data_IF_348900372045
#
_entry.id   IF_348900372045
#
_cell.length_a   1.000
_cell.length_b   1.000
_cell.length_c   1.000
_cell.angle_alpha   90.00
_cell.angle_beta   90.00
_cell.angle_gamma   90.00
#
_symmetry.space_group_name_H-M   'P 1'
#
loop_
_entity.id
_entity.type
_entity.pdbx_description
1 polymer ?
#
# COMPACT_ATOMS: atom_id res chain seq x y z
N UNK A 1 -8.52 -45.56 -52.41
CA UNK A 1 -9.38 -44.52 -52.48
C UNK A 1 -8.83 -43.47 -51.40
N UNK A 2 -8.74 -42.65 -51.46
CA UNK A 2 -7.99 -41.57 -50.50
C UNK A 2 -8.44 -40.98 -49.01
N UNK A 3 -7.72 -40.25 -48.42
CA UNK A 3 -7.73 -39.81 -47.06
C UNK A 3 -8.91 -38.69 -46.49
N UNK A 4 -9.19 -38.86 -45.27
CA UNK A 4 -8.76 -37.48 -44.54
C UNK A 4 -9.09 -37.49 -43.02
N UNK A 5 -7.91 -37.42 -42.33
CA UNK A 5 -7.55 -37.58 -41.16
C UNK A 5 -8.41 -35.85 -40.84
N UNK A 6 -9.35 -35.99 -40.15
CA UNK A 6 -9.99 -34.70 -39.37
C UNK A 6 -9.15 -34.18 -38.05
N UNK A 7 -8.07 -33.26 -38.65
CA UNK A 7 -7.27 -32.08 -37.59
C UNK A 7 -8.62 -31.79 -36.92
N UNK A 8 -8.58 -31.68 -35.71
CA UNK A 8 -8.89 -30.58 -34.87
C UNK A 8 -8.10 -29.53 -34.27
N UNK A 9 -8.51 -28.46 -35.42
CA UNK A 9 -8.26 -27.07 -35.52
C UNK A 9 -8.27 -26.44 -33.91
N UNK A 10 -7.30 -26.18 -33.13
CA UNK A 10 -7.12 -25.08 -32.09
C UNK A 10 -8.60 -23.47 -32.60
N UNK A 11 -9.96 -23.86 -31.53
CA UNK A 11 -9.80 -22.57 -31.83
C UNK A 11 -9.34 -21.53 -31.21
N UNK A 12 -9.00 -20.22 -31.58
CA UNK A 12 -8.43 -19.45 -31.36
C UNK A 12 -9.55 -18.72 -31.12
N UNK A 13 -10.03 -18.50 -29.48
CA UNK A 13 -10.82 -17.55 -29.15
C UNK A 13 -10.61 -16.38 -29.39
N UNK A 14 -11.44 -15.43 -29.97
CA UNK A 14 -11.18 -14.12 -30.19
C UNK A 14 -11.48 -13.41 -28.73
N UNK A 15 -11.88 -12.43 -28.15
CA UNK A 15 -11.62 -11.38 -27.37
C UNK A 15 -13.00 -11.66 -27.19
N UNK A 16 -13.74 -12.49 -26.52
CA UNK A 16 -15.09 -12.32 -26.10
C UNK A 16 -15.93 -11.46 -25.10
N UNK A 17 -16.28 -10.06 -25.86
CA UNK A 17 -17.04 -9.37 -25.62
C UNK A 17 -16.66 -8.26 -24.44
N UNK A 18 -16.11 -6.95 -25.28
CA UNK A 18 -15.76 -6.07 -24.19
C UNK A 18 -16.46 -5.38 -23.25
N UNK A 19 -17.85 -5.36 -23.81
CA UNK A 19 -19.29 -5.12 -22.74
C UNK A 19 -19.30 -6.16 -21.65
N UNK A 20 -19.21 -7.35 -21.54
CA UNK A 20 -19.10 -8.41 -20.67
C UNK A 20 -17.79 -8.32 -19.43
N UNK A 21 -16.72 -8.06 -20.29
CA UNK A 21 -15.64 -7.48 -19.53
C UNK A 21 -15.62 -6.33 -18.66
N UNK A 22 -16.41 -4.99 -19.39
CA UNK A 22 -17.02 -4.07 -18.67
C UNK A 22 -17.85 -4.21 -17.62
N UNK A 23 -19.10 -4.90 -17.75
CA UNK A 23 -19.85 -4.99 -17.01
C UNK A 23 -19.74 -5.76 -15.63
N UNK A 24 -18.74 -6.63 -15.83
CA UNK A 24 -17.98 -7.83 -14.63
C UNK A 24 -16.48 -6.65 -13.87
N UNK A 25 -15.91 -6.09 -14.42
CA UNK A 25 -15.09 -4.53 -14.26
C UNK A 25 -16.30 -3.86 -13.10
N UNK A 26 -18.16 -3.36 -14.12
CA UNK A 26 -18.33 -2.35 -13.06
C UNK A 26 -19.12 -3.59 -12.09
N UNK A 27 -19.37 -4.73 -12.14
CA UNK A 27 -19.87 -4.98 -10.78
C UNK A 27 -18.56 -5.26 -9.83
N UNK A 28 -17.52 -5.58 -10.32
CA UNK A 28 -16.60 -5.84 -9.38
C UNK A 28 -15.98 -4.34 -8.66
N UNK A 29 -16.19 -3.24 -8.94
CA UNK A 29 -15.91 -1.39 -8.95
C UNK A 29 -17.48 -1.71 -8.37
N UNK A 30 -18.51 -2.50 -8.35
CA UNK A 30 -20.06 -1.89 -7.16
C UNK A 30 -19.49 -2.25 -6.10
N UNK A 31 -19.25 -4.01 -6.01
CA UNK A 31 -18.88 -5.07 -4.97
C UNK A 31 -17.82 -4.21 -4.04
N UNK A 32 -16.92 -3.77 -5.03
CA UNK A 32 -15.96 -3.00 -3.92
C UNK A 32 -16.32 -1.88 -3.28
N UNK A 33 -17.78 -0.86 -3.53
CA UNK A 33 -18.25 0.08 -3.68
C UNK A 33 -19.29 0.03 -2.07
N UNK A 34 -19.83 -1.30 -2.74
CA UNK A 34 -20.62 -1.69 -1.66
C UNK A 34 -19.87 -2.47 -0.52
N UNK A 35 -18.92 -2.81 -0.11
CA UNK A 35 -18.08 -4.07 0.88
C UNK A 35 -17.32 -2.46 2.03
N UNK A 36 -17.09 -1.46 1.11
CA UNK A 36 -16.55 -0.21 1.59
C UNK A 36 -17.64 0.67 2.41
N UNK A 37 -19.44 0.20 1.70
CA UNK A 37 -20.56 1.12 2.21
C UNK A 37 -20.79 0.09 3.55
N UNK A 38 -21.04 -1.32 3.31
CA UNK A 38 -21.24 -2.12 4.12
C UNK A 38 -20.21 -1.85 5.40
N UNK A 39 -18.89 -2.05 5.60
CA UNK A 39 -18.08 -1.37 6.02
C UNK A 39 -17.91 -0.49 6.79
N UNK A 40 -18.16 0.54 6.06
CA UNK A 40 -18.62 2.25 6.83
C UNK A 40 -19.99 2.17 7.32
N UNK A 41 -21.01 1.54 6.98
CA UNK A 41 -22.33 1.31 8.11
C UNK A 41 -22.26 0.26 8.91
N UNK A 42 -21.19 -0.77 9.22
CA UNK A 42 -21.16 -1.79 10.15
C UNK A 42 -20.17 -1.39 11.29
N UNK A 43 -19.48 -0.13 11.01
CA UNK A 43 -18.51 0.71 11.39
C UNK A 43 -19.25 2.33 12.48
N UNK A 44 -20.30 2.08 12.13
CA UNK A 44 -21.46 3.22 12.31
C UNK A 44 -22.61 2.29 13.80
N UNK A 45 -22.08 1.09 13.88
CA UNK A 45 -23.07 0.71 14.57
C UNK A 45 -22.02 0.02 16.68
N UNK A 46 -20.84 0.34 16.26
CA UNK A 46 -19.83 -0.08 17.65
C UNK A 46 -18.50 0.31 17.32
N UNK A 47 -17.85 1.72 18.22
CA UNK A 47 -16.34 1.65 18.64
C UNK A 47 -14.98 1.14 18.58
N UNK A 48 -15.08 0.22 17.34
CA UNK A 48 -13.68 0.37 16.94
C UNK A 48 -13.26 0.74 15.71
N UNK A 49 -12.32 1.73 15.47
CA UNK A 49 -11.55 2.14 13.90
C UNK A 49 -10.39 1.70 13.55
N UNK A 50 -10.47 0.06 13.11
CA UNK A 50 -9.32 -0.09 12.91
C UNK A 50 -8.01 0.75 12.38
N UNK A 51 -6.90 0.20 13.29
CA UNK A 51 -6.01 1.34 13.16
C UNK A 51 -4.32 0.85 13.35
N UNK A 52 -4.55 -0.47 13.60
CA UNK A 52 -3.67 -1.52 13.66
C UNK A 52 -2.88 -1.65 12.61
N UNK A 53 -3.48 -1.32 11.08
CA UNK A 53 -2.13 -1.87 9.88
C UNK A 53 -1.57 -0.92 9.52
N UNK A 54 -2.49 0.15 10.38
CA UNK A 54 -1.17 1.57 9.75
C UNK A 54 -0.19 1.98 10.87
N UNK A 55 -0.37 1.38 11.99
CA UNK A 55 0.78 0.94 13.36
C UNK A 55 1.95 0.22 12.96
N UNK A 56 1.26 -0.80 12.56
CA UNK A 56 1.88 -2.13 11.76
C UNK A 56 3.09 -1.40 10.79
N UNK A 57 2.27 -0.63 9.94
CA UNK A 57 3.21 -0.16 8.86
C UNK A 57 3.90 0.49 9.02
N UNK A 58 3.96 1.66 10.27
CA UNK A 58 4.70 2.74 10.18
C UNK A 58 5.56 2.34 10.72
N UNK A 59 5.46 1.29 12.12
CA UNK A 59 6.59 0.78 12.68
C UNK A 59 7.31 -0.02 12.05
N UNK A 60 7.04 -1.15 10.87
CA UNK A 60 7.84 -1.96 9.72
C UNK A 60 8.67 -0.99 8.75
N UNK A 61 8.29 0.21 8.32
CA UNK A 61 8.88 1.35 8.02
C UNK A 61 9.45 2.44 8.46
N UNK A 62 9.07 2.38 9.56
CA UNK A 62 10.66 3.15 10.57
C UNK A 62 11.49 2.24 10.94
N UNK A 63 11.77 1.13 11.33
CA UNK A 63 13.07 0.21 11.23
C UNK A 63 13.66 0.14 10.07
N UNK A 64 13.56 0.86 9.03
CA UNK A 64 14.14 1.01 7.88
C UNK A 64 14.96 2.15 7.61
N UNK A 65 16.39 2.13 6.85
CA UNK A 65 17.43 2.78 7.17
C UNK A 65 16.87 3.88 5.61
N UNK A 66 15.65 4.61 5.84
CA UNK A 66 14.91 5.34 4.93
C UNK A 66 14.68 7.26 5.70
N UNK A 67 16.04 7.57 4.89
CA UNK A 67 16.09 8.94 5.00
C UNK A 67 15.15 9.72 4.14
N UNK A 68 14.58 11.15 4.83
CA UNK A 68 13.71 11.94 4.53
C UNK A 68 14.06 13.17 4.92
N UNK A 69 14.05 14.18 4.12
CA UNK A 69 14.25 15.43 4.20
C UNK A 69 13.54 16.27 4.82
N UNK A 70 13.61 17.15 6.24
CA UNK A 70 12.59 17.84 7.13
C UNK A 70 13.24 18.97 7.01
N UNK A 71 12.52 20.50 7.77
CA UNK A 71 13.33 21.44 8.20
C UNK A 71 13.88 21.21 9.42
N UNK A 72 15.13 21.57 9.58
CA UNK A 72 15.72 21.78 10.71
C UNK A 72 15.48 22.86 11.52
N UNK A 73 16.22 22.87 12.60
CA UNK A 73 16.34 24.49 13.77
C UNK A 73 16.63 25.70 12.87
N UNK A 74 17.88 25.49 12.15
CA UNK A 74 18.24 26.53 11.44
C UNK A 74 17.32 26.92 10.48
N UNK A 75 16.33 26.30 9.97
CA UNK A 75 15.50 26.67 8.57
C UNK A 75 15.71 25.80 7.32
N UNK A 76 17.04 25.55 7.55
CA UNK A 76 17.81 24.56 6.44
C UNK A 76 17.21 23.04 6.30
N UNK A 77 17.31 22.72 4.92
CA UNK A 77 15.86 21.34 4.84
C UNK A 77 17.49 20.19 5.31
N UNK A 78 17.13 19.19 6.37
CA UNK A 78 18.09 18.77 6.80
C UNK A 78 17.44 16.97 6.42
N UNK A 79 18.67 15.95 6.13
CA UNK A 79 18.13 14.93 6.11
C UNK A 79 18.33 13.77 7.34
N UNK A 80 17.05 13.19 7.62
CA UNK A 80 17.08 12.68 8.38
C UNK A 80 16.77 11.45 8.61
N UNK A 81 17.00 9.96 9.51
CA UNK A 81 16.28 9.02 9.38
C UNK A 81 15.28 8.81 9.89
N UNK A 82 13.96 8.47 9.40
CA UNK A 82 12.41 8.03 9.21
C UNK A 82 12.10 7.64 10.64
N UNK A 83 12.76 6.88 11.13
CA UNK A 83 12.89 6.31 12.68
C UNK A 83 12.90 7.95 13.81
N UNK A 84 13.93 8.37 13.23
CA UNK A 84 13.63 10.18 14.30
C UNK A 84 12.59 11.47 13.60
N UNK A 85 11.95 11.18 12.70
CA UNK A 85 11.08 11.66 12.20
C UNK A 85 9.67 11.03 12.55
N UNK A 86 9.64 9.60 12.78
CA UNK A 86 7.90 9.34 12.72
C UNK A 86 8.03 9.06 14.26
N UNK A 87 6.87 9.47 15.31
CA UNK A 87 6.60 8.82 16.69
C UNK A 87 5.36 8.24 16.40
N UNK A 88 5.05 7.03 16.87
CA UNK A 88 3.92 6.17 17.42
C UNK A 88 3.93 5.65 18.80
N UNK A 89 2.76 5.54 18.84
CA UNK A 89 2.08 5.50 20.61
C UNK A 89 0.80 5.37 20.75
N UNK A 90 0.26 4.52 21.63
CA UNK A 90 -0.93 4.67 22.01
C UNK A 90 -2.33 5.44 20.63
N UNK A 91 -2.28 3.41 19.49
CA UNK A 91 -3.00 4.71 18.24
C UNK A 91 -3.18 6.14 17.62
N UNK A 92 -1.69 6.74 17.92
CA UNK A 92 -1.54 8.17 17.44
C UNK A 92 0.18 8.21 16.87
N UNK A 93 0.13 8.22 15.74
CA UNK A 93 1.16 8.52 14.81
C UNK A 93 1.65 10.18 14.56
N UNK A 94 2.28 10.44 15.11
CA UNK A 94 2.89 11.79 14.38
C UNK A 94 4.28 11.41 13.64
N UNK A 95 4.45 12.63 12.50
CA UNK A 95 5.33 12.14 11.70
C UNK A 95 5.55 14.16 11.60
N UNK A 96 7.07 14.27 11.79
CA UNK A 96 7.44 15.81 11.84
C UNK A 96 7.98 15.80 10.61
N UNK A 97 7.53 17.22 10.55
CA UNK A 97 7.78 18.13 9.14
C UNK A 97 8.77 18.95 9.54
N UNK A 98 8.95 19.40 10.62
CA UNK A 98 9.74 20.31 11.15
C UNK A 98 10.69 20.00 12.49
N UNK A 99 11.94 20.47 12.93
CA UNK A 99 12.25 20.34 14.23
C UNK A 99 12.91 21.92 14.89
N UNK A 100 12.05 22.29 15.37
CA UNK A 100 12.78 23.89 16.36
C UNK A 100 13.13 22.93 18.01
N UNK A 101 14.07 23.85 18.59
CA UNK A 101 14.52 23.76 19.74
C UNK A 101 13.34 24.05 20.84
N UNK A 102 12.07 24.54 20.71
CA UNK A 102 11.16 24.40 21.20
C UNK A 102 9.91 23.76 20.73
N UNK A 103 9.73 22.93 21.41
CA UNK A 103 8.59 21.71 21.18
C UNK A 103 7.33 21.99 20.46
N UNK A 104 6.84 23.48 21.03
CA UNK A 104 5.56 23.68 20.67
C UNK A 104 5.88 24.32 19.25
N UNK A 105 6.59 24.69 18.99
CA UNK A 105 7.11 25.49 17.17
C UNK A 105 7.62 24.19 16.74
N UNK A 106 7.39 22.88 16.60
CA UNK A 106 7.28 21.56 15.90
C UNK A 106 5.89 21.58 14.95
N UNK A 107 6.26 21.51 13.73
CA UNK A 107 5.07 20.90 12.73
C UNK A 107 5.47 19.55 12.61
N UNK A 108 3.86 19.19 12.70
CA UNK A 108 3.85 17.66 12.75
C UNK A 108 2.62 17.26 11.77
N UNK A 109 2.44 15.87 10.89
CA UNK A 109 1.37 15.16 10.41
C UNK A 109 1.13 14.49 11.79
N UNK A 110 -0.05 14.76 12.72
CA UNK A 110 -1.24 13.66 13.50
C UNK A 110 -2.14 13.01 13.15
N UNK A 111 -1.73 11.98 13.13
CA UNK A 111 -2.62 10.69 12.84
C UNK A 111 -3.27 9.77 13.80
N UNK A 112 -4.79 9.71 13.92
CA UNK A 112 -5.34 8.60 14.85
C UNK A 112 -6.50 8.51 14.72
N UNK A 113 -7.28 7.35 15.02
CA UNK A 113 -8.44 7.26 15.06
C UNK A 113 -9.86 7.65 15.44
N UNK A 114 -10.69 8.26 14.85
CA UNK A 114 -11.61 9.60 15.09
C UNK A 114 -12.62 8.68 15.27
N UNK A 115 -12.71 8.07 16.71
CA UNK A 115 -14.13 7.55 17.47
C UNK A 115 -15.53 8.42 16.72
N UNK A 116 -15.88 9.68 17.46
CA UNK A 116 -16.56 9.96 16.75
C UNK A 116 -17.00 10.06 15.34
N UNK A 117 -16.04 10.11 14.46
CA UNK A 117 -16.60 10.21 12.88
C UNK A 117 -16.57 9.02 12.32
N UNK A 118 -15.69 7.93 12.93
CA UNK A 118 -15.85 6.72 12.42
C UNK A 118 -14.71 6.45 11.12
N UNK A 119 -13.80 7.52 11.67
CA UNK A 119 -12.54 7.52 10.31
C UNK A 119 -11.34 7.62 11.19
N UNK A 120 -9.87 7.57 10.54
CA UNK A 120 -8.71 7.48 10.40
C UNK A 120 -8.85 9.14 9.97
N UNK A 121 -8.58 10.07 10.87
CA UNK A 121 -8.05 11.63 10.87
C UNK A 121 -6.81 12.16 10.76
N UNK A 122 -6.33 12.67 9.75
CA UNK A 122 -4.92 13.24 9.60
C UNK A 122 -5.36 14.75 9.67
N UNK A 123 -4.18 15.31 10.67
CA UNK A 123 -4.33 16.42 11.06
C UNK A 123 -2.87 16.87 10.65
N UNK A 124 -2.50 18.51 10.07
CA UNK A 124 -1.32 19.36 9.94
C UNK A 124 -1.50 20.39 11.18
N UNK A 125 -0.48 19.81 12.62
CA UNK A 125 -0.42 21.31 12.96
C UNK A 125 1.14 21.85 12.82
N UNK A 126 0.93 22.91 13.06
CA UNK A 126 2.15 24.19 12.34
C UNK A 126 2.84 24.91 13.79
N UNK A 127 3.13 24.33 14.57
CA UNK A 127 3.68 25.45 15.19
C UNK A 127 2.83 25.53 16.66
N UNK A 128 3.19 26.45 17.53
CA UNK A 128 2.18 27.06 19.09
C UNK A 128 1.24 27.93 18.74
N UNK A 129 0.90 28.15 17.71
CA UNK A 129 -0.19 29.45 17.29
C UNK A 129 -1.43 28.50 16.31
N UNK A 130 -1.49 27.27 15.36
CA UNK A 130 -2.35 26.81 14.42
C UNK A 130 -2.72 26.07 15.11
N UNK A 131 -4.28 26.38 14.92
CA UNK A 131 -5.01 25.43 14.94
C UNK A 131 -5.32 24.02 14.14
N UNK A 132 -4.76 22.49 14.71
CA UNK A 132 -5.07 21.30 13.84
C UNK A 132 -5.98 21.60 13.07
N UNK A 133 -5.34 21.42 11.73
CA UNK A 133 -5.70 21.54 10.28
C UNK A 133 -6.02 20.04 9.66
N UNK A 134 -7.69 19.23 9.78
CA UNK A 134 -7.45 18.57 8.95
C UNK A 134 -7.57 18.09 7.43
N UNK A 135 -6.67 17.85 7.34
CA UNK A 135 -5.75 17.49 5.90
C UNK A 135 -6.21 16.18 5.31
N UNK A 136 -6.79 15.38 5.38
CA UNK A 136 -6.99 13.74 5.17
C UNK A 136 -8.25 13.05 6.39
N UNK A 137 -9.50 12.17 5.53
CA UNK A 137 -9.89 11.72 6.29
C UNK A 137 -10.65 10.57 5.90
N UNK A 138 -10.43 9.10 6.58
CA UNK A 138 -10.90 7.93 5.79
C UNK A 138 -11.22 7.03 6.37
N UNK A 139 -12.06 6.16 6.28
CA UNK A 139 -12.62 4.83 6.84
C UNK A 139 -11.98 3.88 6.82
N UNK A 140 -11.15 3.21 5.60
CA UNK A 140 -10.04 2.90 5.48
C UNK A 140 -8.18 2.85 5.74
N UNK A 141 -8.14 1.94 6.29
CA UNK A 141 -6.73 1.74 6.79
C UNK A 141 -5.75 1.90 5.93
N UNK A 142 -6.16 1.24 4.51
CA UNK A 142 -5.66 1.15 3.19
C UNK A 142 -5.07 2.95 2.66
N UNK A 143 -5.89 3.50 2.07
CA UNK A 143 -5.94 4.59 1.93
C UNK A 143 -4.97 6.07 2.85
N UNK A 144 -5.12 5.53 4.49
CA UNK A 144 -4.92 6.20 5.34
C UNK A 144 -3.11 5.50 5.18
N UNK A 145 -2.59 4.52 4.83
CA UNK A 145 -1.38 4.17 4.57
C UNK A 145 -1.62 4.90 3.34
N UNK A 146 -1.35 4.68 2.29
CA UNK A 146 -1.44 5.40 0.66
C UNK A 146 -0.89 6.46 1.17
N UNK A 147 -1.66 7.59 1.78
CA UNK A 147 -1.52 9.18 2.48
C UNK A 147 0.15 9.26 2.87
N UNK A 148 0.47 8.20 3.85
CA UNK A 148 1.67 8.60 4.62
C UNK A 148 2.53 8.10 3.52
N UNK A 149 2.71 6.57 2.72
CA UNK A 149 3.46 6.72 1.58
C UNK A 149 3.98 7.81 0.83
N UNK A 150 2.97 8.67 0.05
CA UNK A 150 2.54 9.40 -0.75
C UNK A 150 3.64 10.15 -0.12
N UNK A 151 3.68 10.82 1.01
CA UNK A 151 4.58 11.74 2.15
C UNK A 151 5.78 11.25 2.33
N UNK A 152 5.76 10.07 2.42
CA UNK A 152 7.69 9.90 2.70
C UNK A 152 7.95 9.58 1.60
N UNK A 153 7.71 9.51 0.77
CA UNK A 153 8.09 9.61 -1.35
C UNK A 153 8.29 10.67 -1.54
N UNK A 154 7.48 11.37 -1.31
CA UNK A 154 7.89 12.73 -1.68
C UNK A 154 8.84 13.71 -0.96
N UNK A 155 9.28 12.95 -0.05
CA UNK A 155 10.28 13.86 1.08
C UNK A 155 11.60 12.76 1.08
N UNK A 156 11.37 11.98 -0.05
CA UNK A 156 12.67 10.75 0.35
C UNK A 156 14.15 11.43 0.01
N UNK A 157 15.52 11.27 0.65
CA UNK A 157 16.30 11.61 0.11
C UNK A 157 17.26 10.58 -0.59
N UNK A 158 17.49 10.56 -1.74
CA UNK A 158 17.34 9.39 -2.74
C UNK A 158 19.06 9.27 -2.92
N UNK A 159 19.79 10.29 -2.31
CA UNK A 159 21.24 10.26 -2.37
C UNK A 159 21.74 9.48 -1.22
N UNK A 160 21.17 9.24 0.18
CA UNK A 160 21.30 8.94 0.68
C UNK A 160 20.49 7.25 1.18
N UNK A 161 19.56 7.32 0.64
CA UNK A 161 18.30 6.05 0.62
C UNK A 161 18.55 5.21 -0.15
N UNK A 162 19.50 4.04 0.30
CA UNK A 162 20.06 3.03 -0.76
C UNK A 162 18.57 1.96 -0.80
N UNK A 163 17.84 1.80 -1.92
CA UNK A 163 16.70 0.58 -1.67
C UNK A 163 17.02 -0.98 -1.53
N UNK A 164 18.51 -1.14 -2.49
CA UNK A 164 18.89 -2.71 -1.70
C UNK A 164 19.26 -2.47 -0.36
N UNK A 165 19.74 -1.90 0.17
CA UNK A 165 19.66 -2.00 1.66
C UNK A 165 18.78 -2.04 2.46
N UNK A 166 16.89 -2.04 2.15
CA UNK A 166 16.20 -1.77 2.59
C UNK A 166 15.72 -2.94 2.76
N UNK A 167 15.79 -3.89 3.88
CA UNK A 167 14.73 -5.63 4.49
C UNK A 167 13.37 -5.47 3.51
N UNK A 168 12.72 -4.70 4.02
CA UNK A 168 11.28 -4.37 3.19
C UNK A 168 11.20 -5.03 1.67
N UNK A 169 13.00 -4.20 1.16
CA UNK A 169 12.98 -4.44 -0.56
C UNK A 169 13.34 -5.59 -0.90
N UNK A 170 14.21 -6.18 0.08
CA UNK A 170 14.90 -7.73 0.00
C UNK A 170 13.59 -8.49 0.08
N UNK A 171 13.03 -8.54 1.22
CA UNK A 171 11.82 -9.46 1.35
C UNK A 171 11.05 -9.11 0.05
N UNK A 172 10.45 -8.03 -0.26
CA UNK A 172 9.64 -8.00 -1.77
C UNK A 172 10.53 -8.84 -2.92
N UNK A 173 11.43 -8.40 -3.35
CA UNK A 173 11.93 -9.02 -4.13
C UNK A 173 12.28 -10.55 -4.43
N UNK A 174 12.63 -11.10 -2.91
CA UNK A 174 12.37 -12.88 -2.98
C UNK A 174 11.11 -13.20 -2.86
N UNK A 175 10.33 -12.42 -2.15
CA UNK A 175 8.35 -12.99 -2.82
C UNK A 175 8.43 -13.21 -4.71
N UNK A 176 8.12 -12.17 -4.94
CA UNK A 176 8.42 -11.98 -6.36
C UNK A 176 8.87 -12.95 -7.32
N UNK A 177 10.31 -13.58 -6.65
CA UNK A 177 11.30 -14.50 -7.29
C UNK A 177 10.71 -15.99 -7.01
N UNK A 178 9.76 -15.93 -5.94
CA UNK A 178 9.35 -17.22 -5.27
C UNK A 178 8.23 -17.43 -6.08
N UNK A 179 6.90 -16.43 -6.44
CA UNK A 179 6.07 -16.13 -7.06
C UNK A 179 6.49 -16.37 -8.86
N UNK A 180 7.39 -16.34 -9.12
CA UNK A 180 7.93 -16.31 -11.03
C UNK A 180 8.20 -17.51 -10.78
N UNK A 181 9.00 -18.54 -10.20
CA UNK A 181 9.36 -19.36 -10.03
C UNK A 181 8.38 -20.41 -9.81
N UNK A 182 7.54 -20.41 -9.20
CA UNK A 182 6.41 -21.31 -9.16
C UNK A 182 5.86 -21.18 -10.21
N UNK A 183 5.31 -20.01 -10.67
CA UNK A 183 4.10 -20.06 -12.26
C UNK A 183 5.37 -20.71 -13.10
N UNK A 184 6.53 -20.76 -13.23
CA UNK A 184 7.58 -21.26 -14.37
C UNK A 184 7.47 -22.88 -13.95
N UNK A 185 7.18 -22.89 -12.46
CA UNK A 185 6.64 -24.37 -12.43
C UNK A 185 5.53 -25.42 -12.98
N UNK A 186 4.29 -24.24 -12.51
CA UNK A 186 3.10 -24.50 -12.95
C UNK A 186 3.73 -24.94 -14.78
N UNK A 187 3.92 -23.97 -14.94
CA UNK A 187 3.75 -24.22 -17.02
C UNK A 187 4.46 -25.19 -16.94
N UNK A 188 5.85 -25.55 -16.76
CA UNK A 188 6.65 -26.56 -17.02
C UNK A 188 6.03 -28.11 -16.99
N UNK A 189 5.24 -28.25 -15.70
CA UNK A 189 4.47 -29.06 -15.04
C UNK A 189 3.39 -29.79 -15.75
N UNK A 190 2.47 -28.66 -16.85
CA UNK A 190 1.68 -28.48 -17.53
C UNK A 190 1.75 -29.02 -19.00
N UNK A 191 3.45 -28.74 -19.45
CA UNK A 191 3.92 -28.90 -20.66
C UNK A 191 4.47 -30.26 -20.23
N UNK A 192 5.21 -30.70 -19.05
CA UNK A 192 5.20 -32.57 -19.12
C UNK A 192 4.40 -33.37 -19.16
N UNK A 193 2.87 -32.89 -18.28
CA UNK A 193 1.65 -33.69 -18.53
C UNK A 193 1.17 -33.84 -20.42
N UNK A 194 1.48 -32.71 -21.00
CA UNK A 194 0.92 -32.50 -22.14
C UNK A 194 2.14 -33.43 -22.96
N UNK A 195 3.54 -33.65 -22.76
CA UNK A 195 4.09 -34.62 -23.51
C UNK A 195 4.03 -36.08 -22.94
N UNK A 196 3.66 -36.12 -21.73
CA UNK A 196 3.09 -37.71 -21.06
C UNK A 196 2.18 -37.89 -21.94
N UNK A 197 0.99 -37.29 -22.11
CA UNK A 197 -0.40 -37.59 -23.22
C UNK A 197 0.01 -38.03 -24.28
N UNK A 198 0.71 -38.14 -24.84
CA UNK A 198 1.41 -38.46 -26.53
C UNK A 198 1.89 -39.42 -26.07
N UNK A 199 1.97 -40.72 -25.73
CA UNK A 199 2.48 -41.72 -26.45
C UNK A 199 1.52 -42.20 -27.77
N UNK A 200 1.68 -42.41 -29.14
CA UNK A 200 0.57 -43.02 -29.69
C UNK A 200 1.02 -44.54 -29.86
N UNK A 201 -0.06 -45.66 -29.51
CA UNK A 201 -0.25 -46.94 -29.42
C UNK A 201 -0.37 -47.39 -31.50
#
# INVERSE_FOLDING_TARGET
>A
MAKIKRERKEKKIPPEQPALFYFLRRLERAEDQYLTRSFAESLKTQHDVPFELVELFVRRVRQQNIFVRVLGPSGKKESLLLNKVIFSMNKVVRIYCSFSLRDEENSYLRMYPNRRKGVITVERLAGAWDAPQVVFEHHDQCHAIRFITNWVVARLDWQKTKLHNLDIYKLFVQTRQQQLAQQLKSLNGEVQMFRYGQQPR
#
